data_IF_996726883142
#
_entry.id   IF_996726883142
#
_cell.length_a   1.000
_cell.length_b   1.000
_cell.length_c   1.000
_cell.angle_alpha   90.00
_cell.angle_beta   90.00
_cell.angle_gamma   90.00
#
_symmetry.space_group_name_H-M   'P 1'
#
loop_
_entity.id
_entity.type
_entity.pdbx_description
1 polymer ?
#
# COMPACT_ATOMS: atom_id res chain seq x y z
N UNK A 1 -44.02 0.11 -0.13
CA UNK A 1 -42.84 1.04 0.06
C UNK A 1 -42.03 2.23 -0.48
N UNK A 2 -41.73 3.09 -0.33
CA UNK A 2 -42.07 4.29 -1.05
C UNK A 2 -40.94 4.49 -2.05
N UNK A 3 -41.02 4.91 -3.43
CA UNK A 3 -40.33 4.77 -4.13
C UNK A 3 -39.11 5.89 -4.05
N UNK A 4 -37.75 5.48 -3.53
CA UNK A 4 -36.48 6.06 -3.03
C UNK A 4 -36.76 7.46 -4.25
N UNK A 5 -37.28 8.62 -3.75
CA UNK A 5 -37.10 10.20 -4.59
C UNK A 5 -35.32 10.56 -5.20
N UNK A 6 -35.47 10.58 -5.94
CA UNK A 6 -34.23 10.75 -7.25
C UNK A 6 -33.36 11.94 -6.27
N UNK A 7 -32.82 11.26 -5.67
CA UNK A 7 -31.54 12.35 -5.02
C UNK A 7 -30.64 12.77 -5.93
N UNK A 8 -31.21 14.25 -6.24
CA UNK A 8 -29.89 15.25 -7.38
C UNK A 8 -28.48 14.63 -6.52
N UNK A 9 -27.68 14.26 -7.71
CA UNK A 9 -26.63 14.19 -6.96
C UNK A 9 -25.61 15.28 -7.10
N UNK A 10 -25.27 16.15 -5.88
CA UNK A 10 -24.86 17.12 -5.56
C UNK A 10 -23.31 17.00 -6.64
N UNK A 11 -23.14 17.87 -8.01
CA UNK A 11 -22.18 17.73 -8.87
C UNK A 11 -21.31 19.13 -8.43
N UNK A 12 -20.22 18.51 -8.32
CA UNK A 12 -18.85 19.75 -8.42
C UNK A 12 -18.01 19.65 -9.17
N UNK A 13 -17.89 20.81 -9.96
CA UNK A 13 -16.79 21.12 -10.81
C UNK A 13 -15.15 20.69 -10.90
N UNK A 14 -14.18 19.78 -11.40
CA UNK A 14 -13.50 20.02 -11.36
C UNK A 14 -12.78 20.22 -13.09
N UNK A 15 -11.30 20.08 -12.78
CA UNK A 15 -10.19 20.79 -14.08
C UNK A 15 -9.74 19.47 -14.10
N UNK A 16 -9.78 18.36 -15.18
CA UNK A 16 -8.52 17.46 -15.78
C UNK A 16 -7.77 17.90 -16.51
N UNK A 17 -6.56 17.93 -16.41
CA UNK A 17 -5.71 18.58 -17.83
C UNK A 17 -6.25 19.65 -17.99
N UNK A 18 -6.66 20.17 -17.68
CA UNK A 18 -7.37 22.27 -17.52
C UNK A 18 -8.66 22.14 -18.07
N UNK A 19 -9.75 21.15 -18.45
CA UNK A 19 -11.04 21.11 -19.47
C UNK A 19 -11.88 20.87 -17.54
N UNK A 20 -12.69 21.65 -17.92
CA UNK A 20 -13.80 21.15 -16.78
C UNK A 20 -14.60 20.43 -16.89
N UNK A 21 -15.12 19.78 -16.07
CA UNK A 21 -16.15 18.42 -15.69
C UNK A 21 -17.02 18.55 -14.24
N UNK A 22 -18.19 18.04 -14.55
CA UNK A 22 -19.38 18.27 -13.76
C UNK A 22 -19.00 16.77 -12.91
N UNK A 23 -19.04 16.63 -11.63
CA UNK A 23 -18.74 14.98 -11.47
C UNK A 23 -19.41 15.19 -10.45
N UNK A 24 -20.23 14.09 -9.90
CA UNK A 24 -20.65 13.64 -8.60
C UNK A 24 -19.65 13.81 -7.09
N UNK A 25 -19.91 14.65 -6.26
CA UNK A 25 -18.92 14.99 -5.44
C UNK A 25 -18.81 13.90 -4.13
N UNK A 26 -19.43 12.70 -4.26
CA UNK A 26 -18.85 11.73 -3.49
C UNK A 26 -18.10 11.06 -3.94
N UNK A 27 -17.35 11.13 -5.08
CA UNK A 27 -16.30 10.33 -6.34
C UNK A 27 -15.45 10.27 -5.37
N UNK A 28 -13.98 9.72 -5.27
CA UNK A 28 -12.42 9.87 -5.47
C UNK A 28 -12.85 10.34 -6.89
N UNK A 29 -11.08 11.16 -6.52
CA UNK A 29 -9.98 11.75 -7.54
C UNK A 29 -10.11 10.36 -8.85
N UNK A 30 -10.00 9.34 -8.74
CA UNK A 30 -10.23 8.24 -9.10
C UNK A 30 -11.10 7.44 -10.10
N UNK A 31 -12.19 7.85 -9.42
CA UNK A 31 -13.41 7.55 -10.36
C UNK A 31 -14.28 8.95 -11.13
N UNK A 32 -14.31 9.72 -10.69
CA UNK A 32 -14.11 11.31 -11.03
C UNK A 32 -13.75 10.89 -12.36
N UNK A 33 -12.35 11.14 -12.38
CA UNK A 33 -11.80 10.63 -13.82
C UNK A 33 -12.42 9.57 -14.92
N UNK A 34 -12.93 8.63 -13.65
CA UNK A 34 -13.52 7.37 -14.99
C UNK A 34 -14.84 8.39 -15.28
N UNK A 35 -15.80 8.86 -14.75
CA UNK A 35 -16.94 9.40 -14.79
C UNK A 35 -17.05 10.40 -15.99
N UNK A 36 -15.72 11.46 -15.78
CA UNK A 36 -15.34 12.35 -17.16
C UNK A 36 -15.02 11.49 -18.36
N UNK A 37 -14.70 10.41 -18.46
CA UNK A 37 -14.22 9.62 -19.76
C UNK A 37 -13.35 8.57 -19.94
N UNK A 38 -12.41 9.16 -18.99
CA UNK A 38 -10.86 8.61 -19.03
C UNK A 38 -10.75 7.11 -18.73
N UNK A 39 -9.91 6.61 -19.07
CA UNK A 39 -9.75 5.69 -19.22
C UNK A 39 -8.15 5.15 -18.65
N UNK A 40 -7.99 4.72 -17.33
CA UNK A 40 -6.99 4.40 -16.72
C UNK A 40 -6.09 2.97 -17.06
N UNK A 41 -5.09 3.48 -17.70
CA UNK A 41 -4.17 1.85 -18.03
C UNK A 41 -2.78 2.21 -16.60
N UNK A 42 -2.60 3.18 -16.43
CA UNK A 42 -1.51 3.17 -15.39
C UNK A 42 -2.31 4.20 -14.11
N UNK A 43 -0.49 4.23 -13.61
CA UNK A 43 -1.72 5.18 -12.24
C UNK A 43 -2.99 4.65 -11.05
N UNK A 44 -3.31 3.35 -11.60
CA UNK A 44 -4.51 2.67 -10.80
C UNK A 44 -3.92 1.11 -10.29
N UNK A 45 -4.72 0.54 -9.41
CA UNK A 45 -4.12 -0.70 -9.23
C UNK A 45 -5.62 -1.21 -7.67
N UNK A 46 -4.95 -1.39 -6.81
CA UNK A 46 -5.95 -1.64 -5.59
C UNK A 46 -7.81 -1.22 -5.33
N UNK A 47 -7.48 0.77 -5.13
CA UNK A 47 -8.33 1.07 -5.37
C UNK A 47 -9.31 1.40 -4.01
N UNK A 48 -7.99 0.87 -2.96
CA UNK A 48 -8.51 1.18 -1.45
C UNK A 48 -7.24 1.28 -0.47
N UNK A 49 -6.23 2.04 -1.11
CA UNK A 49 -5.16 3.05 -0.59
C UNK A 49 -3.96 2.36 -0.58
N UNK A 50 -3.86 0.70 -0.63
CA UNK A 50 -2.70 0.14 -0.12
C UNK A 50 -1.37 -0.57 -0.93
N UNK A 51 -2.10 0.24 -2.39
CA UNK A 51 -0.76 -0.01 -3.21
C UNK A 51 -0.11 1.21 -3.75
N UNK A 52 -0.12 1.90 -3.52
CA UNK A 52 0.31 3.64 -3.48
C UNK A 52 0.34 3.70 -5.27
N UNK A 53 0.01 3.03 -6.21
CA UNK A 53 -0.39 3.27 -7.24
C UNK A 53 -0.82 4.34 -7.91
N UNK A 54 -1.70 5.12 -7.31
CA UNK A 54 -2.84 6.47 -7.87
C UNK A 54 -2.04 7.83 -6.86
N UNK A 55 -0.91 7.62 -6.50
CA UNK A 55 -0.51 8.74 -6.15
C UNK A 55 -0.53 9.88 -7.05
N UNK A 56 -1.11 11.83 -6.38
CA UNK A 56 -1.40 12.29 -7.59
C UNK A 56 -1.32 13.55 -6.43
N UNK A 57 -1.39 14.93 -7.70
CA UNK A 57 -1.08 15.68 -7.29
C UNK A 57 -1.75 16.71 -8.07
N UNK A 58 -2.45 17.60 -7.16
CA UNK A 58 -3.28 18.46 -7.59
C UNK A 58 -3.46 20.07 -6.31
N UNK A 59 -4.31 21.09 -6.98
CA UNK A 59 -4.36 22.76 -6.12
C UNK A 59 -5.28 23.31 -6.27
N UNK A 60 -5.97 23.79 -5.63
CA UNK A 60 -6.82 24.62 -5.61
C UNK A 60 -6.39 25.97 -6.38
N UNK A 61 -7.85 26.61 -7.57
CA UNK A 61 -7.40 28.05 -7.87
C UNK A 61 -7.07 29.22 -6.74
N UNK A 62 -6.35 29.64 -6.80
CA UNK A 62 -5.50 30.75 -6.20
C UNK A 62 -4.73 30.58 -4.86
N UNK A 63 -4.47 28.95 -4.63
CA UNK A 63 -3.60 28.82 -3.73
C UNK A 63 -2.14 28.38 -4.54
N UNK A 64 -1.31 28.71 -3.30
CA UNK A 64 0.47 28.58 -3.73
C UNK A 64 0.20 27.11 -3.73
N UNK A 65 -0.08 26.36 -2.85
CA UNK A 65 0.46 25.45 -2.15
C UNK A 65 0.20 23.76 -3.09
N UNK A 66 0.65 23.16 -2.82
CA UNK A 66 0.78 21.58 -4.11
C UNK A 66 0.45 21.06 -2.73
N UNK A 67 -1.27 20.18 -3.01
CA UNK A 67 -1.74 19.55 -2.64
C UNK A 67 -1.10 17.99 -3.32
N UNK A 68 -1.34 16.73 -1.95
CA UNK A 68 -1.00 15.46 -3.07
C UNK A 68 -1.30 14.30 -2.08
N UNK A 69 -2.17 13.29 -2.58
CA UNK A 69 -3.24 12.41 -2.27
C UNK A 69 -3.57 11.19 -2.75
N UNK A 70 -3.78 9.95 -2.28
CA UNK A 70 -3.97 8.94 -3.38
C UNK A 70 -5.39 8.93 -3.66
N UNK A 71 -5.59 9.32 -5.38
CA UNK A 71 -6.66 9.32 -6.16
C UNK A 71 -8.03 8.03 -5.83
N UNK A 72 -7.80 7.02 -5.50
CA UNK A 72 -8.85 6.23 -4.96
C UNK A 72 -9.25 6.29 -3.82
N UNK A 73 -8.57 6.79 -2.79
CA UNK A 73 -9.50 7.57 -1.44
C UNK A 73 -9.32 9.10 -1.44
N UNK A 74 -8.79 10.14 -1.86
CA UNK A 74 -9.08 11.62 -1.83
C UNK A 74 -10.54 11.96 -2.57
N UNK A 75 -11.32 12.06 -1.70
CA UNK A 75 -12.53 12.55 -2.59
C UNK A 75 -12.19 13.84 -2.86
N UNK A 76 -13.22 13.73 -4.22
CA UNK A 76 -12.99 15.77 -5.06
C UNK A 76 -13.97 16.80 -4.61
N UNK A 77 -12.72 17.97 -4.77
CA UNK A 77 -13.61 18.90 -4.00
C UNK A 77 -13.51 19.81 -5.06
N UNK A 78 -15.03 21.25 -5.45
CA UNK A 78 -15.33 22.03 -6.08
C UNK A 78 -13.45 22.51 -6.46
N UNK A 79 -13.76 22.55 -7.84
CA UNK A 79 -12.76 23.57 -8.36
C UNK A 79 -11.27 22.88 -8.38
N UNK A 80 -10.77 21.64 -7.98
CA UNK A 80 -9.87 20.99 -7.87
C UNK A 80 -9.18 21.03 -9.06
N UNK A 81 -7.90 21.32 -9.49
CA UNK A 81 -7.26 21.57 -10.61
C UNK A 81 -6.32 20.04 -10.06
N UNK A 82 -7.00 18.82 -11.60
CA UNK A 82 -6.55 17.84 -11.57
C UNK A 82 -4.92 17.37 -12.29
N UNK A 83 -4.00 16.93 -11.82
CA UNK A 83 -2.65 16.97 -13.01
C UNK A 83 -2.72 15.46 -13.24
N UNK A 84 -2.29 14.46 -14.59
CA UNK A 84 -2.29 13.56 -14.68
C UNK A 84 -1.88 12.54 -13.28
N UNK A 85 -2.30 11.43 -12.80
CA UNK A 85 -1.72 10.60 -11.77
C UNK A 85 -0.36 9.53 -12.18
N UNK A 86 0.28 10.36 -12.12
CA UNK A 86 1.72 9.85 -12.52
C UNK A 86 2.55 8.43 -11.65
N UNK A 87 3.25 7.85 -12.44
CA UNK A 87 3.89 7.34 -11.81
C UNK A 87 5.19 8.46 -11.44
N UNK A 88 5.71 8.44 -10.67
CA UNK A 88 7.14 9.15 -10.11
C UNK A 88 8.26 8.02 -10.25
N UNK A 89 9.24 8.33 -11.54
CA UNK A 89 10.19 7.24 -11.56
C UNK A 89 11.46 7.26 -10.29
N UNK A 90 11.30 6.65 -9.87
CA UNK A 90 12.86 6.32 -8.99
C UNK A 90 13.99 5.45 -9.23
N UNK A 91 15.57 5.76 -9.15
CA UNK A 91 16.47 4.57 -9.28
C UNK A 91 16.06 3.71 -8.19
N UNK A 92 16.20 2.67 -8.52
CA UNK A 92 15.85 1.49 -8.21
C UNK A 92 17.51 0.65 -8.13
N UNK A 93 18.21 0.41 -7.12
CA UNK A 93 19.35 -0.51 -6.89
C UNK A 93 18.59 -2.40 -6.84
N UNK A 94 19.84 -2.41 -7.50
CA UNK A 94 19.52 -4.24 -7.48
C UNK A 94 20.80 -5.21 -6.73
N UNK A 95 20.27 -5.33 -5.61
CA UNK A 95 21.17 -6.30 -4.44
C UNK A 95 20.97 -7.54 -4.10
N UNK A 96 21.85 -8.28 -4.29
CA UNK A 96 21.72 -9.77 -3.33
C UNK A 96 21.42 -10.11 -1.79
N UNK A 97 19.92 -10.16 -2.07
CA UNK A 97 19.60 -9.90 -0.41
C UNK A 97 20.32 -11.14 0.79
N UNK A 98 20.58 -12.03 0.39
CA UNK A 98 21.46 -13.05 1.06
C UNK A 98 23.34 -12.86 1.47
N UNK A 99 23.84 -11.52 0.33
CA UNK A 99 24.99 -11.21 0.08
C UNK A 99 25.30 -9.75 0.92
N UNK A 100 24.34 -9.14 1.67
CA UNK A 100 24.69 -7.95 2.08
C UNK A 100 24.18 -7.74 3.63
N UNK A 101 25.00 -6.96 4.65
CA UNK A 101 24.48 -6.76 6.07
C UNK A 101 23.80 -5.69 6.32
N UNK A 102 22.90 -5.85 7.38
CA UNK A 102 22.07 -4.95 8.16
C UNK A 102 22.84 -3.59 8.63
N UNK A 103 23.45 -2.82 7.55
CA UNK A 103 24.71 -1.81 8.02
C UNK A 103 24.66 -0.22 7.18
N UNK A 104 24.80 0.81 7.41
CA UNK A 104 24.73 1.75 6.72
C UNK A 104 25.72 1.58 5.67
N UNK A 105 26.55 0.75 5.33
CA UNK A 105 27.77 1.16 3.95
C UNK A 105 26.46 0.43 3.31
N UNK A 106 25.51 -0.92 3.49
CA UNK A 106 24.74 -1.52 2.59
C UNK A 106 23.54 -0.57 1.72
N UNK A 107 23.16 0.82 2.79
CA UNK A 107 22.02 1.67 2.35
C UNK A 107 22.95 2.97 1.29
N UNK A 108 24.25 2.91 2.19
CA UNK A 108 24.72 4.21 0.86
C UNK A 108 25.05 3.69 -0.62
N UNK A 109 26.05 2.18 -0.30
CA UNK A 109 26.29 1.71 -1.34
C UNK A 109 24.96 1.63 -2.71
N UNK A 110 23.74 1.54 -1.98
CA UNK A 110 22.73 1.29 -3.16
C UNK A 110 21.54 2.88 -3.39
N UNK A 111 21.67 3.56 -2.32
CA UNK A 111 21.80 4.74 -2.27
C UNK A 111 22.47 5.97 -1.71
N UNK A 112 23.58 6.41 -2.71
CA UNK A 112 24.51 7.66 -2.24
C UNK A 112 23.63 8.84 -1.91
N UNK A 113 22.61 8.87 -2.52
CA UNK A 113 21.67 10.21 -2.28
C UNK A 113 21.20 10.50 -0.83
N UNK A 114 21.22 8.95 -0.22
CA UNK A 114 20.99 9.00 1.32
C UNK A 114 21.47 9.98 2.33
N UNK A 115 22.48 10.59 1.86
CA UNK A 115 23.42 11.46 2.88
C UNK A 115 23.18 12.70 2.39
N UNK A 116 22.10 13.26 1.42
CA UNK A 116 22.01 14.75 0.48
C UNK A 116 20.74 15.20 1.57
N UNK A 117 20.59 14.20 2.40
CA UNK A 117 19.26 14.89 2.72
C UNK A 117 19.14 16.28 3.57
N UNK A 118 18.85 17.25 3.09
CA UNK A 118 18.27 18.99 3.80
C UNK A 118 17.74 18.56 5.34
N UNK A 119 17.39 17.45 5.42
CA UNK A 119 15.85 17.77 6.87
C UNK A 119 15.17 18.72 6.44
N UNK A 120 14.73 19.24 5.28
CA UNK A 120 13.62 19.98 4.87
C UNK A 120 11.92 19.83 5.39
N UNK A 121 11.75 18.56 5.84
CA UNK A 121 10.37 18.21 6.14
C UNK A 121 9.74 17.98 5.20
N UNK A 122 9.94 18.19 3.47
CA UNK A 122 8.72 18.31 2.81
C UNK A 122 8.51 16.99 2.16
N UNK A 123 8.98 15.67 2.78
CA UNK A 123 8.73 14.22 2.16
C UNK A 123 7.36 13.83 3.45
N UNK A 124 8.12 13.83 4.62
CA UNK A 124 6.77 14.03 5.47
C UNK A 124 5.30 14.58 5.02
N UNK A 125 5.30 15.85 5.01
CA UNK A 125 4.73 16.63 4.71
C UNK A 125 3.68 15.97 3.08
N UNK A 126 4.02 15.65 2.08
CA UNK A 126 3.94 14.61 1.27
C UNK A 126 3.29 13.48 1.72
N UNK A 127 3.34 12.63 2.33
CA UNK A 127 3.06 11.38 2.31
C UNK A 127 1.26 11.23 2.58
N UNK A 128 0.43 10.48 1.88
CA UNK A 128 -1.03 10.46 2.31
C UNK A 128 -0.99 9.25 3.25
N UNK A 129 -0.23 8.75 3.74
CA UNK A 129 -0.30 7.88 4.56
C UNK A 129 0.16 7.93 6.51
N UNK A 130 0.47 9.75 6.15
CA UNK A 130 0.85 10.22 7.47
C UNK A 130 2.14 9.66 8.13
N UNK A 131 2.86 9.10 7.28
CA UNK A 131 4.37 8.50 8.02
C UNK A 131 5.74 9.84 7.72
N UNK A 132 5.71 9.83 8.93
CA UNK A 132 7.53 10.76 9.52
C UNK A 132 8.62 10.60 8.55
N UNK A 133 8.18 10.78 7.26
CA UNK A 133 9.36 10.02 6.15
C UNK A 133 10.62 10.66 6.40
N UNK A 134 10.64 11.59 6.80
CA UNK A 134 12.07 12.69 7.14
C UNK A 134 13.08 11.86 8.32
N UNK A 135 12.02 11.28 9.31
CA UNK A 135 12.49 10.84 10.76
C UNK A 135 13.29 8.97 10.16
N UNK A 136 12.71 8.51 9.40
CA UNK A 136 13.11 7.27 9.06
C UNK A 136 14.10 7.57 7.91
N UNK A 137 13.96 8.63 7.45
CA UNK A 137 15.83 8.99 6.47
C UNK A 137 16.60 9.33 7.45
N UNK A 138 16.27 9.49 8.43
CA UNK A 138 17.43 10.19 9.43
C UNK A 138 17.77 8.74 10.19
N UNK A 139 16.94 7.87 10.69
CA UNK A 139 17.11 6.50 10.94
C UNK A 139 18.02 6.05 9.93
N UNK A 140 17.91 5.95 8.40
CA UNK A 140 18.63 5.30 7.82
C UNK A 140 20.25 6.30 7.99
N UNK A 141 20.25 7.19 7.66
CA UNK A 141 21.22 8.42 7.85
C UNK A 141 22.30 7.75 8.85
N UNK A 142 22.04 6.75 10.19
CA UNK A 142 22.38 6.56 11.52
C UNK A 142 23.06 5.14 11.37
N UNK A 143 22.32 4.61 10.04
CA UNK A 143 22.51 2.77 10.22
C UNK A 143 21.87 2.34 11.17
N UNK A 144 20.42 2.98 11.79
CA UNK A 144 19.57 2.39 12.69
C UNK A 144 18.83 1.21 11.87
N UNK A 145 18.67 0.38 11.09
CA UNK A 145 18.04 -0.65 10.47
C UNK A 145 16.99 -0.90 10.88
N UNK A 146 17.04 -1.13 12.41
CA UNK A 146 15.31 -1.63 12.97
C UNK A 146 14.58 -0.16 12.84
N UNK A 147 14.85 0.78 13.34
CA UNK A 147 13.94 2.44 13.43
C UNK A 147 13.28 2.22 12.13
N UNK A 148 14.79 2.38 11.02
CA UNK A 148 14.05 2.55 9.20
C UNK A 148 12.82 1.50 9.49
N UNK A 149 12.63 0.57 9.41
CA UNK A 149 12.02 -0.33 9.18
C UNK A 149 10.54 -0.51 9.76
N UNK A 150 10.57 0.38 11.32
CA UNK A 150 9.53 0.21 11.58
C UNK A 150 8.42 1.02 11.69
N UNK A 151 9.29 2.96 11.47
CA UNK A 151 8.80 4.14 10.86
C UNK A 151 8.34 4.12 9.31
N UNK A 152 8.73 2.60 8.30
CA UNK A 152 8.06 2.72 7.21
C UNK A 152 7.46 1.92 7.03
N UNK A 153 6.87 0.99 8.24
CA UNK A 153 5.93 -0.17 7.97
C UNK A 153 5.00 -0.03 7.03
N UNK A 154 4.42 1.21 7.09
CA UNK A 154 2.59 1.79 6.70
C UNK A 154 3.17 2.04 5.01
N UNK A 155 4.68 2.28 4.34
CA UNK A 155 5.02 2.58 3.29
C UNK A 155 4.37 1.97 2.60
N UNK A 156 3.54 2.25 1.73
CA UNK A 156 2.69 2.12 0.46
C UNK A 156 3.38 2.28 -1.24
N UNK A 157 4.52 3.12 -0.94
CA UNK A 157 5.51 3.04 -1.95
C UNK A 157 4.65 4.04 -3.19
N UNK A 158 3.74 5.14 -2.64
CA UNK A 158 3.54 6.29 -3.63
C UNK A 158 4.58 7.07 -4.55
N UNK A 159 5.61 7.12 -4.24
CA UNK A 159 6.60 8.45 -4.59
C UNK A 159 6.39 9.44 -4.64
N UNK A 160 5.45 10.18 -3.92
CA UNK A 160 5.01 11.63 -3.50
C UNK A 160 6.21 12.05 -2.76
N UNK A 161 6.62 11.05 -1.65
CA UNK A 161 7.71 11.90 -0.86
C UNK A 161 9.23 12.03 -1.87
N UNK A 162 9.34 11.58 -2.76
CA UNK A 162 10.39 11.28 -3.87
C UNK A 162 10.10 12.83 -4.72
N UNK A 163 9.18 12.39 -5.09
CA UNK A 163 8.90 13.75 -6.53
C UNK A 163 8.72 15.15 -5.68
N UNK A 164 8.99 15.34 -4.18
CA UNK A 164 9.09 16.63 -3.91
C UNK A 164 10.63 16.78 -3.22
N UNK A 165 11.16 15.72 -3.49
CA UNK A 165 12.46 16.14 -2.55
C UNK A 165 13.47 17.11 -3.28
N UNK A 166 13.85 17.51 -2.67
CA UNK A 166 14.85 18.67 -3.24
C UNK A 166 16.09 18.46 -3.27
N UNK A 167 16.59 17.05 -2.79
CA UNK A 167 17.69 16.59 -2.81
C UNK A 167 17.70 15.04 -3.24
N UNK A 168 16.64 14.77 -4.23
CA UNK A 168 16.54 14.10 -5.07
C UNK A 168 16.22 12.61 -4.77
N UNK A 169 16.09 12.24 -3.25
CA UNK A 169 16.31 11.12 -2.34
C UNK A 169 15.18 9.94 -2.90
N UNK A 170 15.37 8.71 -3.27
CA UNK A 170 14.37 7.83 -3.45
C UNK A 170 14.01 7.07 -2.00
N UNK A 171 12.97 7.85 -1.50
CA UNK A 171 12.76 7.80 0.22
C UNK A 171 12.31 6.08 0.64
N UNK A 172 11.45 5.68 -0.67
CA UNK A 172 10.36 4.62 -0.13
C UNK A 172 11.36 3.40 -1.05
N UNK A 173 12.29 3.52 -1.75
CA UNK A 173 13.40 2.89 -2.23
C UNK A 173 14.16 2.37 -0.80
N UNK A 174 14.39 3.31 -0.51
CA UNK A 174 15.76 3.45 0.80
C UNK A 174 14.99 2.56 2.34
N UNK A 175 13.50 2.74 1.60
CA UNK A 175 12.83 2.52 3.08
C UNK A 175 12.43 0.97 2.57
N UNK A 176 12.31 0.17 1.67
CA UNK A 176 11.64 -1.27 1.46
C UNK A 176 12.95 -2.02 1.40
N UNK A 177 14.38 -0.96 1.63
CA UNK A 177 15.86 -1.80 1.45
C UNK A 177 15.84 -2.37 2.89
N UNK A 178 15.81 -1.24 3.74
CA UNK A 178 15.76 -1.31 5.41
C UNK A 178 14.50 -2.21 6.26
N UNK A 179 13.29 -2.22 5.40
CA UNK A 179 12.26 -3.14 5.96
C UNK A 179 12.92 -4.73 5.50
N UNK A 180 13.40 -5.17 3.96
CA UNK A 180 14.14 -6.10 3.98
C UNK A 180 15.23 -6.80 4.68
N UNK A 181 16.11 -5.70 4.89
CA UNK A 181 17.47 -5.93 5.60
C UNK A 181 16.83 -6.50 7.06
N UNK A 182 15.90 -5.39 7.83
CA UNK A 182 15.31 -6.16 8.83
C UNK A 182 14.48 -7.30 9.35
N UNK A 183 13.97 -7.18 8.26
CA UNK A 183 12.90 -9.01 8.03
C UNK A 183 13.73 -10.45 7.67
N UNK A 184 14.70 -9.57 6.79
CA UNK A 184 16.18 -11.19 6.78
C UNK A 184 16.84 -11.16 7.87
N UNK A 185 17.58 -10.10 8.50
CA UNK A 185 18.60 -10.50 9.29
C UNK A 185 18.44 -9.88 11.52
N UNK A 186 17.02 -9.17 11.32
CA UNK A 186 16.93 -8.19 12.32
C UNK A 186 15.57 -9.05 13.20
N UNK A 187 14.53 -9.34 12.65
CA UNK A 187 13.35 -9.72 12.88
C UNK A 187 13.86 -11.57 13.32
N UNK A 188 12.95 -11.53 14.58
CA UNK A 188 13.09 -13.38 15.13
C UNK A 188 12.23 -14.05 13.88
N UNK A 189 12.78 -15.34 13.84
CA UNK A 189 11.88 -16.30 12.99
C UNK A 189 10.87 -16.78 13.48
N UNK A 190 10.04 -17.19 12.87
CA UNK A 190 8.56 -17.47 13.52
C UNK A 190 8.70 -19.15 13.65
N UNK A 191 8.77 -19.46 14.55
CA UNK A 191 9.12 -21.06 14.90
C UNK A 191 8.18 -21.77 14.97
N UNK A 192 6.67 -21.19 15.01
CA UNK A 192 5.13 -21.59 14.87
C UNK A 192 4.98 -21.62 13.17
N UNK A 193 5.66 -21.02 12.07
CA UNK A 193 5.66 -21.43 11.33
C UNK A 193 6.73 -22.14 10.20
N UNK A 194 8.28 -22.20 11.22
CA UNK A 194 9.09 -23.53 10.64
C UNK A 194 8.31 -24.85 11.22
N UNK A 195 7.44 -24.93 12.32
CA UNK A 195 6.93 -26.28 12.67
C UNK A 195 6.01 -26.77 11.55
N UNK A 196 4.58 -25.56 11.09
CA UNK A 196 3.76 -25.84 10.30
C UNK A 196 4.92 -26.07 8.62
N UNK A 197 5.74 -25.45 8.25
CA UNK A 197 6.24 -26.09 7.09
C UNK A 197 6.24 -27.79 6.79
N UNK A 198 7.36 -27.91 8.21
CA UNK A 198 7.59 -29.65 7.97
C UNK A 198 6.42 -30.13 8.33
N UNK A 199 5.44 -29.52 8.71
CA UNK A 199 4.44 -30.71 9.19
C UNK A 199 3.31 -30.30 7.38
N UNK A 200 3.49 -29.55 6.85
CA UNK A 200 2.90 -29.46 5.34
C UNK A 200 3.50 -30.36 4.40
N UNK A 201 5.09 -30.33 4.44
CA UNK A 201 6.11 -31.17 3.89
C UNK A 201 5.90 -32.52 4.30
N UNK A 202 5.61 -33.00 5.77
CA UNK A 202 5.30 -34.26 5.74
C UNK A 202 4.15 -34.70 5.11
N UNK A 203 3.40 -34.11 4.59
CA UNK A 203 2.16 -34.51 4.13
C UNK A 203 0.85 -34.65 4.96
N UNK A 204 0.81 -34.16 5.89
CA UNK A 204 -0.13 -34.21 7.45
C UNK A 204 -1.23 -33.46 6.54
N UNK A 205 -1.51 -33.09 5.08
CA UNK A 205 -3.24 -32.75 5.01
C UNK A 205 -2.92 -33.01 3.50
N UNK A 206 -1.92 -33.75 3.58
CA UNK A 206 -2.44 -34.66 1.60
C UNK A 206 -3.41 -35.61 1.48
N UNK A 207 -3.30 -36.81 2.79
CA UNK A 207 -4.84 -37.26 2.07
C UNK A 207 -6.12 -36.71 2.52
N UNK A 208 -6.63 -35.95 3.03
CA UNK A 208 -7.60 -34.69 3.15
C UNK A 208 -7.69 -34.38 2.06
N UNK A 209 -7.18 -33.18 1.53
CA UNK A 209 -7.08 -33.07 0.47
C UNK A 209 -7.42 -33.65 -1.03
N UNK A 210 -6.79 -35.02 -1.30
CA UNK A 210 -6.51 -35.88 -2.03
C UNK A 210 -8.73 -36.27 -1.79
N UNK A 211 -9.04 -36.58 -0.32
CA UNK A 211 -10.38 -37.24 -0.38
C UNK A 211 -11.16 -35.75 -0.74
N UNK A 212 -10.83 -34.73 -0.25
CA UNK A 212 -11.63 -33.65 -0.87
C UNK A 212 -12.06 -33.59 -2.67
N UNK A 213 -10.83 -33.62 -2.92
CA UNK A 213 -10.44 -33.32 -4.60
C UNK A 213 -11.44 -34.47 -5.33
N UNK A 214 -11.48 -36.23 -4.74
CA UNK A 214 -12.05 -37.00 -5.20
C UNK A 214 -13.70 -37.04 -4.81
N UNK A 215 -13.90 -36.17 -4.24
CA UNK A 215 -15.30 -36.16 -3.41
C UNK A 215 -16.37 -35.05 -5.13
N UNK A 216 -17.65 -35.73 -4.86
CA UNK A 216 -18.51 -34.88 -5.52
C UNK A 216 -18.72 -33.56 -5.21
N UNK A 217 -19.24 -32.62 -6.38
CA UNK A 217 -19.89 -30.96 -6.49
C UNK A 217 -21.01 -30.99 -4.95
N UNK A 218 -21.67 -32.15 -5.12
CA UNK A 218 -22.85 -31.64 -4.08
C UNK A 218 -22.48 -31.94 -2.82
N UNK A 219 -21.45 -33.07 -3.01
CA UNK A 219 -21.22 -33.24 -1.40
C UNK A 219 -20.39 -31.93 -0.52
N UNK A 220 -18.81 -31.65 -1.32
CA UNK A 220 -18.49 -29.86 -1.59
C UNK A 220 -19.44 -29.03 -1.14
N UNK A 221 -20.46 -28.94 -1.58
CA UNK A 221 -21.08 -27.73 -1.45
C UNK A 221 -21.65 -27.97 0.30
N UNK A 222 -22.09 -29.31 0.59
CA UNK A 222 -23.12 -29.39 1.55
C UNK A 222 -21.84 -29.35 2.68
N UNK A 223 -20.24 -29.51 2.44
CA UNK A 223 -19.37 -29.28 3.75
C UNK A 223 -18.81 -27.86 3.56
N UNK A 224 -19.30 -27.46 2.61
CA UNK A 224 -18.59 -25.87 2.70
C UNK A 224 -19.94 -25.23 3.35
N UNK A 225 -21.26 -25.45 3.43
CA UNK A 225 -22.45 -24.59 4.35
C UNK A 225 -22.20 -25.47 5.31
N UNK A 226 -21.74 -26.20 6.04
CA UNK A 226 -21.82 -26.99 6.97
C UNK A 226 -20.99 -26.42 8.07
N UNK A 227 -19.72 -26.13 7.47
CA UNK A 227 -18.41 -25.00 8.20
C UNK A 227 -18.38 -24.34 9.24
N UNK A 228 -17.84 -24.13 10.41
CA UNK A 228 -17.80 -23.56 11.32
C UNK A 228 -16.96 -22.30 11.28
N UNK A 229 -17.93 -20.74 10.97
CA UNK A 229 -17.51 -19.53 10.33
C UNK A 229 -16.84 -19.12 11.71
N UNK A 230 -15.59 -18.27 11.51
CA UNK A 230 -14.94 -17.38 12.73
C UNK A 230 -16.51 -16.07 13.07
N UNK A 231 -16.36 -16.13 13.90
CA UNK A 231 -17.84 -15.26 14.63
C UNK A 231 -16.49 -13.57 14.09
N UNK A 232 -17.60 -12.67 14.03
CA UNK A 232 -17.00 -11.29 13.77
C UNK A 232 -16.17 -10.79 14.43
N UNK A 233 -16.71 -11.19 16.08
CA UNK A 233 -16.43 -10.68 17.62
C UNK A 233 -14.96 -12.11 18.22
N UNK A 234 -14.87 -13.25 17.12
CA UNK A 234 -13.59 -14.05 17.66
C UNK A 234 -12.68 -13.52 18.21
N UNK A 235 -11.98 -14.18 19.10
CA UNK A 235 -10.42 -14.36 20.05
C UNK A 235 -9.73 -14.28 18.89
N UNK A 236 -8.27 -13.96 19.29
CA UNK A 236 -6.69 -14.03 18.17
C UNK A 236 -6.59 -15.52 17.95
N UNK A 237 -7.06 -16.37 18.50
CA UNK A 237 -6.85 -17.91 18.80
C UNK A 237 -7.97 -18.91 18.44
N UNK A 238 -9.45 -18.14 18.17
CA UNK A 238 -10.26 -19.37 17.67
C UNK A 238 -10.03 -20.23 16.72
N UNK A 239 -10.79 -21.03 16.85
CA UNK A 239 -10.40 -22.36 16.14
C UNK A 239 -12.09 -23.26 15.98
N UNK A 240 -12.24 -23.84 14.87
CA UNK A 240 -13.34 -24.45 14.76
C UNK A 240 -13.34 -25.41 16.23
N UNK A 241 -14.41 -26.15 16.19
CA UNK A 241 -14.40 -27.53 17.26
C UNK A 241 -13.98 -28.79 16.46
N UNK A 242 -14.71 -28.44 14.92
CA UNK A 242 -14.58 -29.28 13.93
C UNK A 242 -12.92 -29.07 13.76
N UNK A 243 -11.78 -30.00 14.46
CA UNK A 243 -10.38 -29.87 13.64
C UNK A 243 -10.28 -31.30 12.80
N UNK A 244 -11.01 -31.86 12.07
CA UNK A 244 -11.00 -33.52 11.49
C UNK A 244 -9.93 -32.62 10.58
N UNK A 245 -10.16 -31.55 10.00
CA UNK A 245 -9.35 -30.65 8.63
C UNK A 245 -8.15 -29.63 8.92
N UNK A 246 -7.58 -29.50 9.64
CA UNK A 246 -7.12 -28.79 10.79
C UNK A 246 -5.49 -29.44 11.10
#
# INVERSE_FOLDING_TARGET
>A
MEVEANKKEELVPIFIMGKRYEVPASLTIQKAMEYAGYQLIRGCGCRGGICGACGTVYRFPGSYKIEVGLACQTVVQPDMYLTQIPFFPATKSIYDIEKVKPAIETLVKNYPELLRCLQCNTCTKSCPMDIEVMDYIAAGMRGDITRLAELSFDCVMCGLCTSRCPAEICQYNIAILGRRLYGKYVAPRAEHLASMVREVEKGKYEQMLRQLMDTDEETLKNLYSAREIEPEQGDEYWTPKDKTYL
#
